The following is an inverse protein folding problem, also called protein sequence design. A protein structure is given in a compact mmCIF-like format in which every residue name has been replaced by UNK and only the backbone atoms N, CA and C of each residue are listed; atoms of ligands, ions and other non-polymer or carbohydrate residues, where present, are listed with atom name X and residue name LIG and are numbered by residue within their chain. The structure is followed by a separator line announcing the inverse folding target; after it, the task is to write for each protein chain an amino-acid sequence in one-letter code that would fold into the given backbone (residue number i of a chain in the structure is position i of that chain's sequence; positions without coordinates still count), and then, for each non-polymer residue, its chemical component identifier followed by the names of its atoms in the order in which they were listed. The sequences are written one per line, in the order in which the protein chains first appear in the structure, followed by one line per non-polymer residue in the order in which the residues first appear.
data_IF_792234519751
#
_entry.id   IF_792234519751
#
_cell.length_a   1.000
_cell.length_b   1.000
_cell.length_c   1.000
_cell.angle_alpha   90.00
_cell.angle_beta   90.00
_cell.angle_gamma   90.00
#
_symmetry.space_group_name_H-M   'P 1'
#
loop_
_entity.id
_entity.type
_entity.pdbx_description
1 polymer ?
#
# COMPACT_ATOMS: atom_id res chain seq x y z
N UNK A 1 22.08 14.47 -57.86
CA UNK A 1 22.21 14.86 -56.49
C UNK A 1 22.00 15.71 -55.78
N UNK A 2 20.87 15.50 -54.83
CA UNK A 2 20.71 16.54 -53.87
C UNK A 2 20.56 16.43 -52.28
N UNK A 3 21.61 17.17 -51.95
CA UNK A 3 21.84 16.57 -50.48
C UNK A 3 20.82 17.52 -49.59
N UNK A 4 19.76 16.73 -48.83
CA UNK A 4 18.87 17.69 -47.65
C UNK A 4 20.00 17.71 -46.53
N UNK A 5 19.88 18.83 -46.30
CA UNK A 5 20.53 18.99 -44.78
C UNK A 5 19.64 19.02 -44.05
N UNK A 6 19.86 18.08 -42.86
CA UNK A 6 19.25 17.93 -41.83
C UNK A 6 19.37 18.77 -40.64
N UNK A 7 18.51 19.83 -40.18
CA UNK A 7 18.74 20.90 -39.18
C UNK A 7 18.32 19.62 -37.78
N UNK A 8 19.14 19.26 -37.31
CA UNK A 8 18.79 19.02 -35.64
C UNK A 8 18.53 19.91 -35.07
N UNK A 9 17.02 19.97 -34.58
CA UNK A 9 17.07 20.92 -33.24
C UNK A 9 17.12 20.56 -32.03
N UNK A 10 18.57 20.75 -31.45
CA UNK A 10 18.62 20.76 -30.21
C UNK A 10 18.19 21.15 -29.27
N UNK A 11 17.38 20.39 -28.62
CA UNK A 11 16.59 20.69 -27.75
C UNK A 11 17.07 21.32 -26.48
N UNK A 12 16.63 22.65 -25.94
CA UNK A 12 17.59 22.96 -24.27
C UNK A 12 17.42 22.35 -23.55
N UNK A 13 18.90 22.05 -23.22
CA UNK A 13 18.59 21.76 -21.84
C UNK A 13 18.07 22.38 -20.72
N UNK A 14 16.83 22.21 -19.85
CA UNK A 14 15.95 22.79 -18.83
C UNK A 14 17.38 23.61 -17.82
N UNK A 15 17.16 24.85 -17.34
CA UNK A 15 17.82 25.54 -16.96
C UNK A 15 17.79 24.63 -15.14
N UNK A 16 18.59 25.47 -14.55
CA UNK A 16 18.30 24.80 -13.31
C UNK A 16 17.34 25.12 -12.62
N UNK A 17 16.64 26.46 -12.83
CA UNK A 17 15.43 27.04 -12.30
C UNK A 17 14.19 26.27 -12.68
N UNK A 18 14.24 26.02 -13.98
CA UNK A 18 12.91 25.27 -14.43
C UNK A 18 13.28 24.00 -13.71
N UNK A 19 14.48 23.40 -13.55
CA UNK A 19 14.07 21.69 -12.95
C UNK A 19 13.85 21.88 -11.42
N UNK A 20 14.20 23.30 -10.61
CA UNK A 20 13.64 23.58 -9.49
C UNK A 20 12.31 23.94 -9.08
N UNK A 21 11.76 24.85 -10.26
CA UNK A 21 10.74 24.90 -10.28
C UNK A 21 9.43 23.69 -10.46
N UNK A 22 10.20 22.85 -11.64
CA UNK A 22 9.40 21.08 -11.83
C UNK A 22 9.53 20.74 -10.73
N UNK A 23 10.52 20.82 -9.46
CA UNK A 23 10.66 19.65 -8.15
C UNK A 23 9.51 20.55 -6.99
N UNK A 24 9.60 21.50 -7.15
CA UNK A 24 8.72 22.20 -6.12
C UNK A 24 6.77 22.17 -6.96
N UNK A 25 6.97 22.33 -8.27
CA UNK A 25 5.60 21.75 -7.99
C UNK A 25 5.10 20.51 -8.35
N UNK A 26 6.33 19.35 -8.40
CA UNK A 26 5.97 17.99 -7.97
C UNK A 26 5.85 17.82 -6.67
N UNK A 27 7.03 18.72 -5.63
CA UNK A 27 6.55 18.22 -4.09
C UNK A 27 5.23 19.32 -3.99
N UNK A 28 4.47 20.11 -4.52
CA UNK A 28 3.12 21.00 -4.27
C UNK A 28 2.16 20.52 -4.44
N UNK A 29 2.29 19.92 -5.97
CA UNK A 29 0.94 19.04 -6.50
C UNK A 29 -0.23 20.40 -7.19
N UNK A 30 0.97 21.22 -7.97
CA UNK A 30 0.25 22.53 -8.96
C UNK A 30 0.07 21.75 -10.29
N UNK A 31 0.56 20.75 -10.38
CA UNK A 31 0.07 20.26 -11.77
C UNK A 31 -0.98 18.95 -11.52
N UNK A 32 -2.33 19.58 -11.46
CA UNK A 32 -3.38 18.66 -11.83
C UNK A 32 -3.27 17.38 -12.98
N UNK A 33 -2.27 16.72 -13.47
CA UNK A 33 -2.83 15.82 -14.22
C UNK A 33 -1.77 14.42 -13.60
N UNK A 34 -2.20 13.85 -12.43
CA UNK A 34 -1.34 13.05 -11.75
C UNK A 34 -2.36 11.84 -12.33
N UNK A 35 -2.23 10.72 -12.90
CA UNK A 35 -2.71 9.72 -12.71
C UNK A 35 -1.88 9.08 -11.03
N UNK A 36 -2.78 8.62 -10.47
CA UNK A 36 -2.44 8.47 -9.05
C UNK A 36 -0.95 7.11 -9.02
N UNK A 37 -0.37 7.50 -9.62
CA UNK A 37 1.02 6.78 -9.18
C UNK A 37 0.96 6.95 -7.56
N UNK A 38 0.41 6.75 -6.50
CA UNK A 38 0.59 6.71 -5.17
C UNK A 38 1.83 5.81 -4.57
N UNK A 39 2.98 5.94 -4.83
CA UNK A 39 4.20 5.55 -4.68
C UNK A 39 4.25 4.61 -3.80
N UNK A 40 4.19 3.43 -3.16
CA UNK A 40 4.39 2.45 -2.23
C UNK A 40 4.65 3.60 -0.57
N UNK A 41 5.39 4.46 -0.60
CA UNK A 41 6.10 4.81 -0.23
C UNK A 41 5.14 5.75 0.72
N UNK A 42 4.66 7.03 -0.53
CA UNK A 42 3.71 7.85 -0.16
C UNK A 42 2.54 7.30 0.62
N UNK A 43 1.88 6.11 -0.08
CA UNK A 43 1.03 5.15 0.45
C UNK A 43 1.18 4.55 2.39
N UNK A 44 2.51 4.34 2.53
CA UNK A 44 3.20 3.54 4.01
C UNK A 44 2.54 5.03 5.01
N UNK A 45 3.93 6.67 4.21
CA UNK A 45 3.68 7.54 5.12
C UNK A 45 1.69 8.41 5.42
N UNK A 46 0.86 8.22 4.73
CA UNK A 46 -0.37 8.03 4.85
C UNK A 46 -1.15 7.57 5.74
N UNK A 47 -1.04 6.50 5.58
CA UNK A 47 -1.35 5.36 7.05
C UNK A 47 -0.62 5.09 7.81
N UNK A 48 0.51 5.84 7.87
CA UNK A 48 1.42 6.09 9.54
C UNK A 48 0.71 7.79 10.05
N UNK A 49 0.10 9.00 9.10
CA UNK A 49 -0.66 10.26 9.09
C UNK A 49 -1.60 9.84 10.22
N UNK A 50 -2.46 8.72 9.28
CA UNK A 50 -3.91 8.44 9.67
C UNK A 50 -3.71 7.62 11.33
N UNK A 51 -2.69 6.85 11.21
CA UNK A 51 -2.49 6.13 12.51
C UNK A 51 -1.95 7.07 13.87
N UNK A 52 -1.33 7.80 13.58
CA UNK A 52 -1.24 9.21 14.77
C UNK A 52 -2.44 9.77 14.53
N UNK A 53 -3.10 10.11 13.78
CA UNK A 53 -4.31 10.97 14.55
C UNK A 53 -5.80 9.86 14.93
N UNK A 54 -5.31 8.57 14.78
CA UNK A 54 -5.67 7.62 15.56
C UNK A 54 -7.14 6.82 14.72
N UNK A 55 -7.05 7.32 13.14
CA UNK A 55 -8.00 6.79 12.05
C UNK A 55 -7.48 5.96 11.20
N UNK A 56 -7.67 4.44 12.59
CA UNK A 56 -6.69 3.23 12.26
C UNK A 56 -7.74 2.59 10.70
N UNK A 57 -8.88 2.99 10.58
CA UNK A 57 -10.07 2.27 9.80
C UNK A 57 -9.90 2.97 8.90
N UNK A 58 -9.29 4.17 8.42
CA UNK A 58 -8.62 4.99 7.25
C UNK A 58 -7.42 3.81 6.68
N UNK A 59 -6.16 4.35 7.80
CA UNK A 59 -5.08 3.72 7.40
C UNK A 59 -4.89 2.68 7.17
N UNK A 60 -5.92 1.54 7.27
CA UNK A 60 -6.30 0.29 6.32
C UNK A 60 -6.21 0.35 5.11
N UNK A 61 -7.14 0.91 4.86
CA UNK A 61 -7.60 1.29 3.57
C UNK A 61 -6.99 1.73 2.80
N UNK A 62 -5.91 2.88 3.13
CA UNK A 62 -4.98 2.97 2.35
C UNK A 62 -4.19 1.57 1.67
N UNK A 63 -4.18 0.46 2.78
CA UNK A 63 -2.98 -0.34 2.38
C UNK A 63 -4.14 -1.38 1.37
N UNK A 64 -5.43 -1.33 1.33
CA UNK A 64 -5.96 -2.28 0.82
C UNK A 64 -6.13 -1.42 -0.91
N UNK A 65 -5.94 -0.35 -1.02
CA UNK A 65 -5.79 0.12 -1.98
C UNK A 65 -4.39 -0.03 -2.60
N UNK A 66 -3.09 0.20 -1.90
CA UNK A 66 -2.09 0.43 -2.22
C UNK A 66 -1.43 -1.09 -3.34
N UNK A 67 -1.32 -0.31 -4.44
CA UNK A 67 -0.75 -0.90 -5.53
C UNK A 67 1.50 -1.29 -5.17
N UNK A 68 1.61 -2.76 -4.99
CA UNK A 68 2.89 -2.90 -4.38
C UNK A 68 3.43 -3.76 -5.85
N UNK A 69 2.86 -3.50 -7.38
CA UNK A 69 3.77 -4.17 -8.33
C UNK A 69 4.79 -3.99 -8.51
N UNK A 70 5.18 -2.59 -8.38
CA UNK A 70 6.76 -2.20 -8.38
C UNK A 70 7.28 -1.89 -7.35
N UNK A 71 7.07 -2.52 -6.19
CA UNK A 71 7.70 -1.82 -5.22
C UNK A 71 8.85 -3.34 -5.03
N UNK A 72 9.69 -2.23 -4.31
CA UNK A 72 10.83 -3.42 -3.85
C UNK A 72 10.71 -4.66 -2.75
N UNK A 73 11.95 -5.03 -2.54
CA UNK A 73 11.46 -5.83 -1.63
C UNK A 73 11.69 -4.94 -0.06
N UNK A 74 12.52 -4.36 0.12
CA UNK A 74 12.55 -3.67 1.12
C UNK A 74 10.74 -2.49 1.44
N UNK A 75 10.63 -2.10 0.40
CA UNK A 75 9.14 -1.50 0.55
C UNK A 75 8.05 -2.44 0.95
N UNK A 76 8.16 -3.87 0.41
CA UNK A 76 7.05 -4.57 0.64
C UNK A 76 6.79 -5.32 2.33
N UNK A 77 8.08 -5.34 2.34
CA UNK A 77 8.68 -5.72 4.08
C UNK A 77 8.13 -4.32 4.96
N UNK A 78 8.44 -3.21 5.03
CA UNK A 78 7.99 -2.11 5.71
C UNK A 78 6.38 -1.64 5.26
N UNK A 79 5.64 -2.24 4.01
CA UNK A 79 4.06 -1.79 4.32
C UNK A 79 4.08 -3.07 4.69
N UNK A 80 4.67 -4.25 4.99
CA UNK A 80 3.88 -5.90 5.72
C UNK A 80 3.69 -5.48 6.95
N UNK A 81 5.34 -4.56 7.28
CA UNK A 81 5.12 -4.58 8.74
C UNK A 81 4.33 -3.24 9.73
N UNK A 82 3.57 -2.30 9.08
CA UNK A 82 3.31 -1.20 9.42
C UNK A 82 1.61 -1.82 8.93
N UNK A 83 1.52 -2.28 8.05
CA UNK A 83 0.03 -3.39 7.93
C UNK A 83 -0.58 -4.39 9.02
N UNK A 84 0.63 -4.59 9.13
CA UNK A 84 0.54 -5.65 10.73
C UNK A 84 0.33 -5.02 12.17
N UNK A 85 1.33 -3.59 12.08
CA UNK A 85 0.81 -2.66 13.55
C UNK A 85 -0.49 -2.09 13.71
N UNK A 86 -0.97 -1.92 12.12
CA UNK A 86 -1.91 -1.27 11.95
C UNK A 86 -3.48 -2.45 12.43
N UNK A 87 -2.90 -3.08 11.76
CA UNK A 87 -3.69 -4.58 12.23
C UNK A 87 -4.30 -5.01 13.53
N UNK A 88 -2.84 -5.07 14.21
CA UNK A 88 -2.65 -5.77 15.87
C UNK A 88 -3.43 -4.68 16.53
N UNK A 89 -3.09 -3.17 16.38
CA UNK A 89 -3.72 -2.09 16.93
C UNK A 89 -5.47 -2.57 16.78
N UNK A 90 -5.83 -2.32 15.60
CA UNK A 90 -7.37 -2.31 15.03
C UNK A 90 -8.20 -3.34 15.76
N UNK A 91 -7.90 -4.47 15.85
CA UNK A 91 -8.37 -5.81 15.61
C UNK A 91 -7.89 -6.44 16.83
N UNK A 92 -7.10 -5.94 18.02
CA UNK A 92 -6.92 -6.49 19.30
C UNK A 92 -8.42 -6.76 20.00
N UNK A 93 -8.98 -6.76 19.91
CA UNK A 93 -10.62 -6.89 20.68
C UNK A 93 -10.75 -8.24 20.13
N UNK A 94 -10.73 -8.16 18.93
CA UNK A 94 -11.30 -9.48 18.16
C UNK A 94 -10.53 -10.73 18.28
N UNK A 95 -11.00 -11.81 17.14
CA UNK A 95 -10.22 -13.36 17.69
C UNK A 95 -9.81 -12.96 15.92
N UNK A 96 -8.83 -12.03 15.57
CA UNK A 96 -8.86 -11.95 13.87
C UNK A 96 -7.47 -12.84 13.70
N UNK A 97 -7.36 -13.48 12.50
CA UNK A 97 -6.65 -14.37 11.99
C UNK A 97 -5.71 -13.79 10.97
N UNK A 98 -4.27 -13.74 11.40
CA UNK A 98 -3.40 -13.62 9.99
C UNK A 98 -3.26 -14.65 9.05
N UNK A 99 -3.43 -14.27 7.35
CA UNK A 99 -2.97 -15.02 6.05
C UNK A 99 -2.03 -14.17 5.97
N UNK A 100 -0.76 -15.26 5.31
CA UNK A 100 -0.04 -14.58 4.81
C UNK A 100 0.32 -15.72 3.85
N UNK A 101 0.13 -15.38 2.55
CA UNK A 101 0.44 -16.40 1.15
C UNK A 101 1.81 -16.24 0.71
N UNK A 102 2.57 -15.11 0.86
CA UNK A 102 3.88 -14.59 0.38
C UNK A 102 4.46 -13.76 1.05
N UNK A 103 5.40 -12.81 0.47
CA UNK A 103 6.39 -11.52 1.01
C UNK A 103 5.53 -10.83 0.51
N UNK A 104 5.14 -9.47 1.29
CA UNK A 104 4.37 -8.58 0.93
C UNK A 104 2.92 -8.53 0.96
N UNK A 105 2.35 -9.76 1.18
CA UNK A 105 0.88 -10.12 1.05
C UNK A 105 0.09 -10.32 2.36
N UNK A 106 -1.00 -10.04 2.42
CA UNK A 106 -1.51 -10.40 3.92
C UNK A 106 -2.82 -10.21 3.59
N UNK A 107 -3.62 -10.78 4.44
CA UNK A 107 -5.22 -10.38 5.34
C UNK A 107 -5.52 -10.65 6.46
N UNK A 108 -6.07 -9.67 6.96
CA UNK A 108 -6.53 -10.31 8.29
C UNK A 108 -8.34 -10.31 8.52
N UNK A 109 -8.13 -11.56 8.57
CA UNK A 109 -9.81 -12.43 8.17
C UNK A 109 -10.65 -12.59 10.25
N UNK A 110 -11.39 -12.78 10.56
CA UNK A 110 -12.90 -12.75 11.64
C UNK A 110 -13.40 -13.70 11.34
N UNK A 111 -13.84 -14.86 12.36
CA UNK A 111 -14.75 -15.81 12.34
C UNK A 111 -15.88 -15.27 11.70
N UNK A 112 -17.19 -15.73 10.63
CA UNK A 112 -18.25 -15.65 10.66
C UNK A 112 -19.22 -16.09 11.02
N UNK A 113 -18.57 -17.76 10.49
CA UNK A 113 -19.45 -18.60 10.88
C UNK A 113 -18.68 -19.94 11.64
N UNK A 114 -19.18 -21.54 11.53
CA UNK A 114 -17.91 -22.36 11.25
C UNK A 114 -17.90 -22.85 10.33
N UNK A 115 -16.47 -22.25 10.13
CA UNK A 115 -15.67 -22.66 8.98
C UNK A 115 -15.21 -21.95 7.85
N UNK A 116 -16.21 -20.49 7.77
CA UNK A 116 -16.07 -19.13 7.30
C UNK A 116 -15.58 -18.46 7.57
N UNK A 117 -14.62 -17.50 7.18
CA UNK A 117 -13.83 -16.27 7.55
C UNK A 117 -14.44 -15.23 6.43
N UNK A 118 -14.29 -13.78 7.30
CA UNK A 118 -14.34 -12.88 6.56
C UNK A 118 -13.43 -11.83 6.68
N UNK A 119 -12.80 -11.27 5.41
CA UNK A 119 -11.74 -10.72 5.12
C UNK A 119 -11.93 -9.45 6.01
N UNK A 120 -10.79 -8.49 6.76
CA UNK A 120 -11.31 -7.06 7.54
C UNK A 120 -10.48 -6.47 7.01
N UNK A 121 -9.27 -6.73 6.71
CA UNK A 121 -7.96 -5.89 5.88
C UNK A 121 -7.54 -6.69 5.11
N UNK A 122 -6.56 -6.22 3.94
CA UNK A 122 -5.50 -6.79 3.11
C UNK A 122 -4.62 -6.27 2.73
N UNK A 123 -3.83 -6.44 2.38
CA UNK A 123 -2.39 -5.51 1.62
C UNK A 123 -1.93 -6.82 0.69
N UNK A 124 -1.88 -5.89 -0.95
CA UNK A 124 -1.17 -6.69 -1.73
C UNK A 124 -1.92 -8.10 -2.37
N UNK A 125 -3.73 -7.88 -2.11
CA UNK A 125 -4.35 -9.07 -2.69
C UNK A 125 -5.27 -8.59 -3.30
N UNK A 126 -6.09 -9.31 -3.88
CA UNK A 126 -6.92 -9.31 -4.64
C UNK A 126 -8.18 -9.60 -4.53
N UNK A 127 -7.96 -9.49 -3.19
CA UNK A 127 -9.21 -9.59 -1.54
C UNK A 127 -9.82 -7.88 -1.95
N UNK A 128 -11.20 -7.95 -1.22
CA UNK A 128 -11.33 -7.15 -0.52
C UNK A 128 -11.99 -7.20 0.79
N UNK A 129 -11.61 -6.36 1.79
CA UNK A 129 -12.57 -6.11 3.15
C UNK A 129 -14.02 -6.20 2.71
N UNK A 130 -14.73 -7.25 3.59
CA UNK A 130 -15.98 -7.93 3.65
C UNK A 130 -16.22 -8.97 2.55
N UNK A 131 -15.13 -9.61 2.05
CA UNK A 131 -15.06 -11.01 1.17
C UNK A 131 -15.18 -12.41 2.20
N UNK A 132 -15.91 -13.03 2.12
CA UNK A 132 -16.06 -14.38 2.60
C UNK A 132 -15.03 -14.98 1.90
N UNK A 133 -14.63 -16.26 2.62
CA UNK A 133 -13.26 -16.84 2.72
C UNK A 133 -13.65 -18.40 2.87
N UNK A 134 -13.27 -19.59 2.60
CA UNK A 134 -13.91 -20.54 3.37
C UNK A 134 -12.30 -20.99 4.14
N UNK A 135 -12.37 -20.97 5.50
CA UNK A 135 -10.95 -21.33 6.29
C UNK A 135 -10.47 -23.00 5.63
N UNK A 136 -10.85 -23.72 5.35
CA UNK A 136 -10.22 -25.12 4.66
C UNK A 136 -9.17 -25.05 3.34
N UNK A 137 -9.48 -23.53 2.63
CA UNK A 137 -8.83 -23.16 1.39
C UNK A 137 -7.56 -22.42 2.05
N UNK A 138 -7.29 -21.99 3.13
CA UNK A 138 -6.52 -21.34 3.75
C UNK A 138 -5.99 -21.94 4.43
N UNK A 139 -4.46 -22.39 3.77
CA UNK A 139 -3.40 -22.97 4.57
C UNK A 139 -2.33 -21.94 5.27
N UNK A 140 -2.25 -22.24 6.44
CA UNK A 140 -1.23 -21.82 7.61
C UNK A 140 -1.79 -20.43 7.46
N UNK A 141 -3.15 -19.99 8.68
CA UNK A 141 -3.32 -19.18 9.17
C UNK A 141 -3.00 -19.10 10.41
N UNK A 142 -2.17 -17.94 10.95
CA UNK A 142 -2.03 -17.65 12.42
C UNK A 142 -2.62 -17.03 13.06
N UNK A 143 -2.78 -16.96 14.66
CA UNK A 143 -3.56 -15.90 15.06
C UNK A 143 -3.17 -14.39 14.88
N UNK A 144 -3.97 -13.00 14.39
CA UNK A 144 -3.30 -11.95 14.77
C UNK A 144 -2.65 -11.48 16.15
N UNK A 145 -3.07 -11.97 17.20
CA UNK A 145 -2.89 -12.16 18.28
C UNK A 145 -2.13 -10.93 19.05
N UNK A 146 -2.91 -10.65 20.18
CA UNK A 146 -3.22 -9.78 21.41
C UNK A 146 -1.81 -9.78 21.44
N UNK A 147 -0.92 -8.25 21.74
CA UNK A 147 0.31 -8.22 22.56
C UNK A 147 0.32 -9.06 23.52
N UNK A 148 1.72 -10.44 23.33
CA UNK A 148 2.29 -10.16 24.54
C UNK A 148 3.44 -9.88 23.76
N UNK A 149 3.86 -8.64 24.76
CA UNK A 149 3.48 -7.94 26.10
C UNK A 149 4.79 -6.56 26.36
N UNK A 150 4.97 -6.17 27.07
CA UNK A 150 5.52 -4.54 27.38
C UNK A 150 7.18 -5.30 27.45
#
# INVERSE_FOLDING_TARGET
MTAATATTMTTPRPTLEELVDRIIDAIFGLNEALEPITSPARGIHEARRLRQTGDLDRALAVFAELDLSGATDGERRWAYAEFVDLARRRFRADDALLYRPGTGRAAVLTALDRGTLEVRAVLDMRWRPGKVVSQRSLKGLRPLAKGAAP
#
